data_IF_799147175936
#
_entry.id   IF_799147175936
#
_cell.length_a   1.000
_cell.length_b   1.000
_cell.length_c   1.000
_cell.angle_alpha   90.00
_cell.angle_beta   90.00
_cell.angle_gamma   90.00
#
_symmetry.space_group_name_H-M   'P 1'
#
loop_
_entity.id
_entity.type
_entity.pdbx_description
1 polymer ?
#
# COMPACT_ATOMS: atom_id res chain seq x y z
N UNK A 1 -19.49 3.84 10.31
CA UNK A 1 -20.07 4.84 9.11
C UNK A 1 -20.07 4.38 8.00
N UNK A 2 -20.69 4.87 7.12
CA UNK A 2 -20.65 4.31 5.57
C UNK A 2 -19.28 4.56 5.02
N UNK A 3 -19.24 6.16 5.31
CA UNK A 3 -18.22 6.57 4.46
C UNK A 3 -16.29 6.37 4.80
N UNK A 4 -16.37 5.93 5.70
CA UNK A 4 -14.97 5.63 6.03
C UNK A 4 -14.95 3.53 5.66
N UNK A 5 -16.35 3.06 5.86
CA UNK A 5 -16.03 1.80 5.27
C UNK A 5 -15.76 1.98 3.35
N UNK A 6 -16.42 2.48 3.14
CA UNK A 6 -16.41 3.15 1.62
C UNK A 6 -14.90 3.56 0.87
N UNK A 7 -14.28 4.48 2.19
CA UNK A 7 -13.20 4.98 2.00
C UNK A 7 -11.47 3.73 1.78
N UNK A 8 -12.01 2.79 2.71
CA UNK A 8 -11.06 1.52 2.67
C UNK A 8 -11.23 0.87 1.44
N UNK A 9 -12.33 0.50 1.18
CA UNK A 9 -12.73 -0.30 -0.15
C UNK A 9 -12.36 0.46 -1.51
N UNK A 10 -12.35 2.02 -1.50
CA UNK A 10 -11.97 2.58 -2.99
C UNK A 10 -10.33 2.32 -2.58
N UNK A 11 -9.92 2.41 -1.61
CA UNK A 11 -8.20 2.44 -1.71
C UNK A 11 -7.92 0.92 -1.90
N UNK A 12 -8.25 -0.03 -1.35
CA UNK A 12 -8.15 -0.89 -1.61
C UNK A 12 -8.44 -1.57 -3.10
N UNK A 13 -9.53 -1.40 -3.67
CA UNK A 13 -9.90 -1.29 -5.57
C UNK A 13 -8.40 -1.00 -5.72
N UNK A 14 -8.03 0.31 -5.57
CA UNK A 14 -7.10 1.56 -6.27
C UNK A 14 -5.89 0.31 -6.28
N UNK A 15 -5.27 0.53 -4.83
CA UNK A 15 -4.07 -0.65 -5.07
C UNK A 15 -4.23 -1.74 -6.07
N UNK A 16 -5.45 -2.84 -5.87
CA UNK A 16 -5.11 -4.19 -6.56
C UNK A 16 -5.35 -3.87 -7.92
N UNK A 17 -6.14 -2.74 -8.35
CA UNK A 17 -6.13 -2.06 -9.88
C UNK A 17 -4.91 -1.57 -10.55
N UNK A 18 -4.13 -1.27 -9.36
CA UNK A 18 -2.75 -0.73 -10.44
C UNK A 18 -2.48 -2.01 -10.34
N UNK A 19 -1.73 -2.56 -9.02
CA UNK A 19 -1.11 -3.68 -9.46
C UNK A 19 -1.51 -4.79 -10.36
N UNK A 20 -2.75 -4.55 -11.14
CA UNK A 20 -3.36 -5.90 -12.45
C UNK A 20 -3.17 -4.75 -13.58
N UNK A 21 -2.84 -3.59 -13.33
CA UNK A 21 -2.60 -2.58 -14.52
C UNK A 21 -1.04 -2.50 -14.97
N UNK A 22 -0.38 -2.67 -13.84
CA UNK A 22 1.33 -3.06 -14.10
C UNK A 22 1.72 -4.47 -15.03
N UNK A 23 2.19 -3.87 -16.16
CA UNK A 23 2.62 -4.50 -17.23
C UNK A 23 3.60 -5.47 -16.47
N UNK A 24 3.68 -6.78 -17.16
CA UNK A 24 4.57 -7.73 -16.88
C UNK A 24 5.88 -7.10 -17.25
N UNK A 25 6.64 -7.72 -16.84
CA UNK A 25 8.32 -7.15 -16.82
C UNK A 25 8.90 -7.30 -18.39
N UNK A 26 8.41 -8.28 -19.48
CA UNK A 26 8.40 -8.15 -20.91
C UNK A 26 7.17 -7.05 -21.39
N UNK A 27 6.81 -6.97 -20.76
CA UNK A 27 5.95 -5.72 -21.86
C UNK A 27 6.22 -4.09 -20.95
N UNK A 28 6.67 -3.88 -20.00
CA UNK A 28 7.25 -2.86 -19.53
C UNK A 28 8.10 -1.99 -19.81
N UNK A 29 8.65 -2.41 -20.72
CA UNK A 29 9.71 -1.53 -21.63
C UNK A 29 9.10 -0.64 -22.63
N UNK A 30 8.36 -0.99 -23.15
CA UNK A 30 7.14 0.08 -24.15
C UNK A 30 6.53 0.51 -23.82
N UNK A 31 5.76 0.37 -22.70
CA UNK A 31 4.30 0.85 -22.10
C UNK A 31 4.77 1.98 -21.15
N UNK A 32 6.40 1.91 -20.14
CA UNK A 32 6.72 2.90 -19.69
C UNK A 32 6.25 4.65 -19.63
N UNK A 33 6.69 4.78 -20.57
CA UNK A 33 6.72 6.23 -20.64
C UNK A 33 5.17 6.96 -20.71
N UNK A 34 3.99 5.94 -20.34
CA UNK A 34 2.86 6.32 -20.63
C UNK A 34 2.10 6.22 -19.10
N UNK A 35 2.62 4.97 -18.22
CA UNK A 35 1.82 4.39 -16.83
C UNK A 35 2.43 4.54 -15.43
N UNK A 36 3.62 5.46 -15.88
CA UNK A 36 4.35 6.12 -14.19
C UNK A 36 3.71 6.40 -13.91
N UNK A 37 2.58 7.06 -13.87
CA UNK A 37 1.45 7.84 -13.08
C UNK A 37 0.39 6.83 -12.41
N UNK A 38 0.17 5.37 -12.67
CA UNK A 38 -0.70 4.42 -12.56
C UNK A 38 -0.27 3.11 -11.57
N UNK A 39 1.07 3.12 -11.61
CA UNK A 39 1.74 2.01 -10.98
C UNK A 39 1.61 1.96 -9.24
N UNK A 40 2.09 0.89 -8.56
CA UNK A 40 2.08 0.91 -7.17
C UNK A 40 3.53 2.05 -6.06
N UNK A 41 4.06 2.24 -7.06
CA UNK A 41 5.53 2.68 -6.77
C UNK A 41 4.81 4.68 -6.44
N UNK A 42 4.35 5.16 -7.52
CA UNK A 42 4.04 6.28 -7.79
C UNK A 42 2.57 6.73 -6.57
N UNK A 43 1.83 5.62 -6.63
CA UNK A 43 0.85 6.16 -5.21
C UNK A 43 1.57 5.90 -4.05
N UNK A 44 2.61 5.35 -3.57
CA UNK A 44 2.98 5.14 -2.66
C UNK A 44 4.10 6.81 -2.43
N UNK A 45 4.57 7.39 -3.27
CA UNK A 45 5.19 8.89 -3.24
C UNK A 45 4.77 9.82 -1.73
N UNK A 46 3.18 9.68 -1.97
CA UNK A 46 2.41 10.53 -0.96
C UNK A 46 1.80 9.76 0.00
N UNK A 47 2.47 8.83 0.65
CA UNK A 47 2.69 8.30 1.73
C UNK A 47 2.71 8.82 2.78
N UNK A 48 2.03 9.12 3.83
CA UNK A 48 2.75 10.33 5.15
C UNK A 48 3.33 9.80 5.91
N UNK A 49 3.35 8.26 6.51
CA UNK A 49 4.07 8.22 7.32
C UNK A 49 4.44 6.28 6.97
N UNK A 50 5.20 5.79 7.39
CA UNK A 50 5.85 4.17 7.16
C UNK A 50 6.22 3.61 8.63
N UNK A 51 5.51 2.98 9.18
CA UNK A 51 6.36 1.58 10.38
C UNK A 51 6.49 0.70 9.72
N UNK A 52 7.46 -0.22 9.68
CA UNK A 52 8.35 -1.37 9.45
C UNK A 52 8.37 -2.40 10.63
N UNK A 53 7.87 -3.39 10.25
CA UNK A 53 8.19 -4.53 10.87
C UNK A 53 9.23 -5.22 10.30
N UNK A 54 10.30 -5.35 11.35
CA UNK A 54 11.37 -5.95 11.38
C UNK A 54 11.74 -7.20 12.30
N UNK A 55 12.41 -8.08 11.68
CA UNK A 55 12.80 -9.18 12.44
C UNK A 55 14.46 -8.75 13.72
N UNK A 56 14.55 -9.44 14.20
CA UNK A 56 15.58 -9.11 15.68
C UNK A 56 16.93 -9.19 14.63
N UNK A 57 17.60 -9.55 13.16
CA UNK A 57 18.32 -9.68 12.63
C UNK A 57 18.54 -7.85 12.01
N UNK A 58 16.97 -7.04 12.05
CA UNK A 58 17.07 -6.57 11.12
C UNK A 58 16.75 -6.46 9.60
N UNK A 59 15.92 -7.99 9.60
CA UNK A 59 15.30 -8.02 8.46
C UNK A 59 14.09 -7.63 8.34
N UNK A 60 14.09 -6.96 6.84
CA UNK A 60 12.40 -6.44 6.62
C UNK A 60 11.40 -7.78 6.60
N UNK A 61 10.15 -7.52 7.57
CA UNK A 61 9.62 -8.48 7.16
C UNK A 61 7.80 -8.22 6.83
N UNK A 62 7.41 -6.93 7.49
CA UNK A 62 6.28 -6.50 6.37
C UNK A 62 5.95 -4.87 6.57
N UNK A 63 5.43 -3.77 6.24
CA UNK A 63 5.32 -2.37 6.48
C UNK A 63 3.90 -2.35 7.28
N UNK A 64 3.51 -1.10 7.85
CA UNK A 64 2.23 -0.52 7.79
C UNK A 64 2.41 1.11 7.63
N UNK A 65 1.27 1.66 6.48
CA UNK A 65 1.90 2.66 5.97
C UNK A 65 0.44 3.56 6.13
N UNK A 66 0.78 5.07 6.27
CA UNK A 66 -0.22 5.80 6.62
C UNK A 66 -0.36 6.67 5.17
N UNK A 67 -2.22 6.67 4.70
CA UNK A 67 -1.93 6.82 3.51
C UNK A 67 -2.89 8.27 3.83
N UNK A 68 -3.57 8.04 4.79
CA UNK A 68 -4.62 9.88 5.84
C UNK A 68 -4.41 9.64 6.36
N UNK A 69 -4.38 10.64 7.05
CA UNK A 69 -3.66 11.76 8.53
C UNK A 69 -5.14 12.42 8.55
N UNK A 70 -5.61 12.87 9.61
CA UNK A 70 -5.86 14.46 9.92
C UNK A 70 -7.52 14.19 9.58
N UNK A 71 -8.53 13.18 8.90
CA UNK A 71 -9.44 13.18 9.10
C UNK A 71 -9.45 11.73 9.44
N UNK A 72 -10.55 10.76 8.77
CA UNK A 72 -10.36 8.83 9.16
C UNK A 72 -8.85 8.57 8.91
N UNK A 73 -8.29 8.55 9.53
CA UNK A 73 -6.48 7.42 9.84
C UNK A 73 -6.89 6.51 9.02
N UNK A 74 -6.09 6.30 7.67
CA UNK A 74 -6.16 5.26 7.22
C UNK A 74 -4.83 4.45 6.87
N UNK A 75 -5.15 3.36 7.32
CA UNK A 75 -3.18 2.71 6.80
C UNK A 75 -3.43 1.28 6.06
N UNK A 76 -2.67 1.20 5.30
CA UNK A 76 -2.47 0.23 4.68
C UNK A 76 -1.43 -1.21 5.37
N UNK A 77 -2.04 -2.12 6.04
CA UNK A 77 -1.36 -3.39 6.85
C UNK A 77 -1.09 -4.66 5.75
N UNK A 78 -0.07 -4.47 5.17
CA UNK A 78 0.59 -5.94 4.45
C UNK A 78 0.74 -6.87 5.22
N UNK A 79 0.94 -7.27 6.41
CA UNK A 79 1.21 -7.97 7.78
C UNK A 79 -0.22 -8.81 7.53
N UNK A 80 -1.18 -8.29 7.80
CA UNK A 80 -2.80 -8.47 8.24
C UNK A 80 -3.09 -8.54 6.26
N UNK A 81 -2.74 -8.08 5.65
CA UNK A 81 -3.52 -7.90 4.37
C UNK A 81 -4.64 -6.73 4.12
N UNK A 82 -4.44 -6.26 4.84
CA UNK A 82 -5.88 -5.00 4.80
C UNK A 82 -5.79 -3.42 4.59
N UNK A 83 -6.66 -2.88 4.25
CA UNK A 83 -6.67 -1.43 4.44
C UNK A 83 -7.49 -0.68 5.42
N UNK A 84 -7.09 -0.52 6.48
CA UNK A 84 -7.76 -0.09 7.51
C UNK A 84 -8.18 1.14 8.18
N UNK A 85 -9.08 1.36 8.77
CA UNK A 85 -9.80 3.14 8.77
C UNK A 85 -10.34 3.44 10.03
N UNK A 86 -9.72 4.06 10.99
CA UNK A 86 -9.86 4.65 12.00
C UNK A 86 -10.77 6.16 12.15
N UNK A 87 -12.24 6.44 12.89
CA UNK A 87 -12.59 7.60 12.63
C UNK A 87 -13.42 7.98 14.41
N UNK A 88 -12.95 8.31 15.08
CA UNK A 88 -13.71 8.33 16.81
C UNK A 88 -13.94 7.24 16.95
N UNK A 89 -14.90 6.45 16.89
CA UNK A 89 -14.83 5.21 17.76
C UNK A 89 -15.31 4.23 16.67
N UNK A 90 -15.16 4.42 15.82
CA UNK A 90 -15.33 3.96 13.79
C UNK A 90 -14.41 2.96 13.84
N UNK A 91 -14.84 1.81 12.98
CA UNK A 91 -13.37 1.07 12.32
C UNK A 91 -13.80 0.62 11.05
N UNK A 92 -13.36 0.53 10.22
CA UNK A 92 -13.78 -0.45 8.96
C UNK A 92 -12.50 -0.91 8.09
N UNK A 93 -12.44 -2.26 7.66
CA UNK A 93 -11.15 -2.90 7.05
C UNK A 93 -11.49 -3.45 5.28
N UNK A 94 -11.14 -3.29 4.60
CA UNK A 94 -10.80 -3.72 3.64
C UNK A 94 -9.80 -4.53 3.18
N UNK A 95 -10.47 -5.48 2.23
CA UNK A 95 -9.02 -7.29 2.25
C UNK A 95 -8.22 -6.53 1.16
N UNK A 96 -6.93 -7.21 0.96
CA UNK A 96 -6.01 -7.05 0.22
C UNK A 96 -5.98 -8.66 0.01
N UNK A 97 -5.06 -8.66 -1.64
CA UNK A 97 -4.98 -10.04 -1.96
C UNK A 97 -2.91 -10.05 -1.70
N UNK A 98 -2.24 -11.49 -0.87
CA UNK A 98 -1.26 -11.53 -0.54
C UNK A 98 -0.46 -10.79 -1.79
N UNK A 99 -0.27 -11.01 -3.31
CA UNK A 99 0.23 -10.62 -4.02
C UNK A 99 0.41 -8.90 -4.59
N UNK A 100 -0.67 -8.21 -4.17
CA UNK A 100 -0.89 -7.09 -4.01
C UNK A 100 -0.26 -6.44 -3.23
N UNK A 101 -0.21 -7.15 -1.78
CA UNK A 101 1.00 -7.05 -0.81
C UNK A 101 2.26 -7.37 -0.54
N UNK A 102 2.60 -8.03 -1.48
CA UNK A 102 4.06 -8.47 -2.15
C UNK A 102 4.66 -7.41 -2.65
N UNK A 103 3.96 -6.96 -3.82
CA UNK A 103 4.45 -6.27 -4.38
C UNK A 103 4.55 -4.92 -3.44
N UNK A 104 4.12 -4.42 -2.52
CA UNK A 104 3.92 -3.30 -1.90
C UNK A 104 5.40 -3.41 -0.50
N UNK A 105 5.11 -4.72 0.03
CA UNK A 105 6.73 -4.92 0.28
C UNK A 105 7.68 -4.72 -0.56
N UNK A 106 8.01 -5.38 -1.64
CA UNK A 106 9.04 -5.48 -2.53
C UNK A 106 9.37 -3.82 -2.85
N UNK A 107 8.60 -2.76 -2.54
CA UNK A 107 8.93 -1.80 -2.79
C UNK A 107 9.62 -0.57 -1.38
N UNK A 108 8.50 -1.58 -0.25
CA UNK A 108 8.86 -0.89 0.93
C UNK A 108 9.96 -1.30 1.61
N UNK A 109 11.09 -2.18 1.59
CA UNK A 109 12.15 -3.31 1.68
C UNK A 109 13.04 -2.32 0.78
N UNK A 110 12.69 -1.89 -0.62
CA UNK A 110 13.46 -1.12 -1.35
C UNK A 110 13.79 -0.01 -0.32
N UNK A 111 13.25 0.92 -0.28
CA UNK A 111 13.09 1.85 0.57
C UNK A 111 13.47 1.71 2.37
N UNK A 112 13.33 0.60 3.13
CA UNK A 112 14.32 0.13 3.96
C UNK A 112 15.25 0.07 4.28
N UNK A 113 16.12 -0.76 2.67
CA UNK A 113 17.30 -0.87 2.67
C UNK A 113 17.95 0.80 2.18
N UNK A 114 17.41 1.17 1.80
CA UNK A 114 17.82 2.63 1.10
C UNK A 114 18.32 3.62 2.54
N UNK A 115 17.80 3.51 3.33
CA UNK A 115 17.76 4.00 4.78
C UNK A 115 18.28 3.41 6.15
N UNK A 116 18.91 2.20 5.61
CA UNK A 116 19.45 1.36 7.21
C UNK A 116 21.27 1.64 6.97
#
# INVERSE_FOLDING_TARGET
>A
MKELKEMCENIAKELIRRYEGNPAEDEAAETAAYNEDFDLYSYFTNALDVEYIISTRGEYLDAHIAVTLGGPNIYIDTRRGYVTGYWDTDHAEAWLPREVCDEIDDIFEAYYESIR
#
